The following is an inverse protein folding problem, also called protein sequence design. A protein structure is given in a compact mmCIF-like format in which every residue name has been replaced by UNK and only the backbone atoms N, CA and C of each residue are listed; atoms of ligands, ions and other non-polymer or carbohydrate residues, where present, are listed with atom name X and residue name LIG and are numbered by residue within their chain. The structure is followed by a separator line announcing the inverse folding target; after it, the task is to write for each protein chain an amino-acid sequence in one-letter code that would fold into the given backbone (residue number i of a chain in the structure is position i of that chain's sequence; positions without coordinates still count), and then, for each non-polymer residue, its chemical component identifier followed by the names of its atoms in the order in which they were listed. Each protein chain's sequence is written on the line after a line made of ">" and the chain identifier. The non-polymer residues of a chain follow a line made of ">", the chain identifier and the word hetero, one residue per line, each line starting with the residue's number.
data_IF_892326907217
#
_entry.id   IF_892326907217
#
_cell.length_a   1.000
_cell.length_b   1.000
_cell.length_c   1.000
_cell.angle_alpha   90.00
_cell.angle_beta   90.00
_cell.angle_gamma   90.00
#
_symmetry.space_group_name_H-M   'P 1'
#
loop_
_entity.id
_entity.type
_entity.pdbx_description
1 polymer ?
#
# COMPACT_ATOMS: atom_id res chain seq x y z
N UNK A 1 6.22 21.46 76.60
CA UNK A 1 7.15 21.83 75.31
C UNK A 1 6.43 20.59 74.25
N UNK A 2 5.75 21.35 73.49
CA UNK A 2 4.79 20.25 72.61
C UNK A 2 5.35 20.50 70.92
N UNK A 3 5.58 19.07 70.40
CA UNK A 3 5.94 19.39 68.97
C UNK A 3 4.60 18.55 68.28
N UNK A 4 4.12 19.57 67.53
CA UNK A 4 2.38 19.19 66.80
C UNK A 4 3.55 18.64 65.15
N UNK A 5 3.63 17.42 64.98
CA UNK A 5 3.90 16.73 64.26
C UNK A 5 2.72 16.75 63.47
N UNK A 6 2.89 17.38 61.73
CA UNK A 6 2.20 17.97 61.13
C UNK A 6 2.39 17.08 59.79
N UNK A 7 0.94 15.96 59.50
CA UNK A 7 1.30 14.76 58.40
C UNK A 7 0.77 15.39 57.30
N UNK A 8 1.54 16.10 56.32
CA UNK A 8 1.16 16.75 54.86
C UNK A 8 0.76 14.93 53.89
N UNK A 9 -0.64 15.15 54.24
CA UNK A 9 -1.90 14.11 53.19
C UNK A 9 -1.15 14.67 51.73
N UNK A 10 -0.42 14.01 50.85
CA UNK A 10 -0.20 14.60 48.90
C UNK A 10 -0.75 13.55 48.49
N UNK A 11 -2.50 14.09 48.05
CA UNK A 11 -3.12 13.63 47.20
C UNK A 11 -2.16 13.85 46.28
N UNK A 12 -1.94 12.27 45.59
CA UNK A 12 -1.43 11.85 43.94
C UNK A 12 -3.24 11.98 43.49
N UNK A 13 -3.74 13.13 42.67
CA UNK A 13 -4.36 12.57 41.55
C UNK A 13 -4.13 12.07 40.55
N UNK A 14 -4.38 11.03 40.26
CA UNK A 14 -3.69 10.08 39.12
C UNK A 14 -4.74 10.51 37.90
N UNK A 15 -5.03 11.32 37.30
CA UNK A 15 -5.90 11.20 36.15
C UNK A 15 -5.32 10.62 35.27
N UNK A 16 -5.96 9.92 34.94
CA UNK A 16 -6.00 8.93 33.67
C UNK A 16 -6.52 9.39 32.99
N UNK A 17 -5.94 9.69 31.97
CA UNK A 17 -6.32 10.34 30.40
C UNK A 17 -6.89 9.27 29.62
N UNK A 18 -7.90 9.11 29.62
CA UNK A 18 -8.79 8.20 28.95
C UNK A 18 -8.68 8.89 27.41
N UNK A 19 -7.25 8.31 26.95
CA UNK A 19 -7.23 8.15 25.44
C UNK A 19 -8.49 7.70 24.51
N UNK A 20 -9.97 8.19 24.17
CA UNK A 20 -11.13 7.70 23.29
C UNK A 20 -9.90 7.61 21.94
N UNK A 21 -9.32 6.11 21.52
CA UNK A 21 -8.93 5.46 20.46
C UNK A 21 -10.48 5.77 19.70
N UNK A 22 -10.72 6.69 18.91
CA UNK A 22 -11.59 6.56 17.75
C UNK A 22 -11.21 5.55 17.05
N UNK A 23 -11.80 4.38 17.42
CA UNK A 23 -11.86 3.26 15.97
C UNK A 23 -12.65 3.89 14.99
N UNK A 24 -12.21 4.20 13.95
CA UNK A 24 -12.80 4.52 12.42
C UNK A 24 -13.08 3.15 11.85
N UNK A 25 -14.57 3.17 12.74
CA UNK A 25 -15.32 1.95 11.45
C UNK A 25 -15.38 2.24 10.24
N UNK A 26 -14.95 1.19 9.75
CA UNK A 26 -15.63 1.59 8.39
C UNK A 26 -16.86 1.93 7.56
N UNK A 27 -17.31 2.61 7.44
CA UNK A 27 -19.12 2.53 6.48
C UNK A 27 -19.46 1.67 6.35
N UNK A 28 -20.12 0.66 7.15
CA UNK A 28 -20.74 -1.08 6.65
C UNK A 28 -21.79 -0.15 5.27
N UNK A 29 -21.02 -1.07 4.30
CA UNK A 29 -22.24 -1.08 3.06
C UNK A 29 -23.12 -1.86 3.62
N UNK A 30 -24.55 -1.30 3.52
CA UNK A 30 -25.57 -1.93 3.53
C UNK A 30 -25.74 -2.45 2.86
N UNK A 31 -25.37 -2.64 1.62
CA UNK A 31 -25.49 -3.21 0.09
C UNK A 31 -24.38 -3.90 -0.60
N UNK A 32 -24.41 -4.92 -1.43
CA UNK A 32 -23.03 -5.23 -1.61
C UNK A 32 -22.87 -4.27 -3.22
N UNK A 33 -21.35 -4.13 -2.73
CA UNK A 33 -20.82 -3.81 -3.91
C UNK A 33 -20.05 -4.26 -5.06
N UNK A 34 -20.72 -3.90 -6.22
CA UNK A 34 -20.45 -5.53 -7.77
C UNK A 34 -19.83 -4.42 -8.39
N UNK A 35 -18.60 -4.61 -8.66
CA UNK A 35 -17.62 -3.74 -10.17
C UNK A 35 -18.04 -5.08 -11.08
N UNK A 36 -18.50 -4.95 -11.95
CA UNK A 36 -17.96 -5.76 -13.90
C UNK A 36 -16.68 -5.31 -13.99
N UNK A 37 -15.91 -5.85 -15.08
CA UNK A 37 -15.32 -5.60 -15.84
C UNK A 37 -15.67 -4.30 -16.41
N UNK A 38 -16.67 -4.56 -17.10
CA UNK A 38 -16.73 -3.13 -17.80
C UNK A 38 -17.58 -2.02 -17.63
N UNK A 39 -17.74 -2.19 -16.06
CA UNK A 39 -18.03 -1.09 -15.31
C UNK A 39 -16.26 -0.36 -14.60
N UNK A 40 -15.41 -0.86 -14.83
CA UNK A 40 -13.95 -0.43 -14.12
C UNK A 40 -13.73 0.85 -14.54
N UNK A 41 -13.86 1.58 -13.66
CA UNK A 41 -13.06 3.27 -14.15
C UNK A 41 -11.79 3.50 -14.36
N UNK A 42 -11.35 3.53 -15.19
CA UNK A 42 -9.46 3.55 -15.51
C UNK A 42 -9.21 4.91 -15.51
N UNK A 43 -8.04 5.19 -14.77
CA UNK A 43 -7.27 6.51 -14.73
C UNK A 43 -6.10 6.73 -15.46
N UNK A 44 -5.54 7.69 -15.62
CA UNK A 44 -4.04 7.28 -16.55
C UNK A 44 -3.33 7.95 -15.11
N UNK A 45 -2.09 6.98 -15.22
CA UNK A 45 -0.58 7.23 -14.67
C UNK A 45 0.71 7.64 -15.49
N UNK A 46 1.49 8.03 -15.14
CA UNK A 46 2.66 7.96 -15.92
C UNK A 46 3.32 6.78 -16.10
N UNK A 47 4.00 6.73 -17.78
CA UNK A 47 4.25 5.63 -18.27
C UNK A 47 3.04 4.93 -19.33
N UNK A 48 2.34 5.35 -19.29
CA UNK A 48 0.91 4.39 -19.76
C UNK A 48 0.28 3.58 -18.47
N UNK A 49 0.94 3.61 -17.31
CA UNK A 49 -0.31 2.95 -16.65
C UNK A 49 -1.30 3.46 -15.94
N UNK A 50 -2.11 1.86 -15.79
CA UNK A 50 -3.73 2.69 -15.46
C UNK A 50 -3.59 1.84 -14.37
N UNK A 51 -4.60 3.04 -13.32
CA UNK A 51 -5.32 2.46 -11.55
C UNK A 51 -6.61 2.61 -11.90
N UNK A 52 -7.19 1.97 -11.11
CA UNK A 52 -8.61 1.91 -10.76
C UNK A 52 -9.15 1.75 -9.51
N UNK A 53 -9.62 2.69 -8.48
CA UNK A 53 -10.29 2.37 -7.20
C UNK A 53 -11.44 1.20 -7.20
N UNK A 54 -11.79 0.55 -6.83
CA UNK A 54 -12.71 -0.41 -7.06
C UNK A 54 -14.01 -0.65 -5.66
N UNK A 55 -12.69 -0.27 -5.01
CA UNK A 55 -13.76 -0.21 -3.09
C UNK A 55 -13.01 0.99 -2.42
N UNK A 56 -13.25 1.13 -1.43
CA UNK A 56 -12.30 1.93 -0.17
C UNK A 56 -12.10 3.49 -1.22
N UNK A 57 -11.00 4.05 -0.24
CA UNK A 57 -10.33 4.94 -0.42
C UNK A 57 -8.91 4.71 0.08
N UNK A 58 -7.64 4.44 -0.64
CA UNK A 58 -6.53 4.35 -0.39
C UNK A 58 -5.74 5.57 0.45
N UNK A 59 -6.61 6.93 0.30
CA UNK A 59 -6.17 7.70 1.67
C UNK A 59 -7.04 8.25 2.59
N UNK A 60 -7.81 6.95 2.74
CA UNK A 60 -8.44 7.58 4.21
C UNK A 60 -8.40 5.91 4.62
N UNK A 61 -9.00 6.07 6.23
CA UNK A 61 -8.98 4.70 7.06
C UNK A 61 -9.62 3.82 6.57
N UNK A 62 -9.32 2.51 6.25
CA UNK A 62 -10.46 1.44 6.13
C UNK A 62 -9.54 0.67 5.14
N UNK A 63 -10.03 -0.72 4.68
CA UNK A 63 -10.02 -1.01 3.43
C UNK A 63 -10.18 -0.74 1.71
N UNK A 64 -9.40 -1.02 0.95
CA UNK A 64 -9.43 -0.53 -0.13
C UNK A 64 -9.01 -1.66 -1.32
N UNK A 65 -9.52 -1.74 -2.24
CA UNK A 65 -9.35 -2.64 -3.69
C UNK A 65 -9.00 -1.74 -4.87
N UNK A 66 -7.98 -1.91 -5.31
CA UNK A 66 -7.47 -1.05 -6.39
C UNK A 66 -6.58 -2.29 -7.41
N UNK A 67 -7.10 -1.58 -8.82
CA UNK A 67 -6.38 -2.34 -9.62
C UNK A 67 -5.47 -1.98 -10.98
N UNK A 68 -4.53 -2.35 -11.28
CA UNK A 68 -3.21 -1.57 -11.98
C UNK A 68 -3.22 -2.52 -12.86
N UNK A 69 -2.94 -1.48 -14.21
CA UNK A 69 -2.13 -2.24 -15.91
C UNK A 69 -1.10 -1.89 -15.77
N UNK A 70 -0.20 -2.52 -15.34
CA UNK A 70 1.41 -1.91 -16.15
C UNK A 70 1.16 -2.52 -17.86
N UNK A 71 1.57 -1.41 -18.81
CA UNK A 71 2.54 -1.47 -20.30
C UNK A 71 3.38 -2.72 -20.20
N UNK A 72 3.43 -3.36 -21.10
CA UNK A 72 4.62 -4.13 -21.17
C UNK A 72 5.79 -2.97 -21.77
N UNK A 73 7.01 -3.80 -20.72
CA UNK A 73 8.27 -3.28 -20.56
C UNK A 73 8.40 -1.94 -19.11
N UNK A 74 7.08 -1.93 -18.95
CA UNK A 74 7.13 -0.44 -17.72
C UNK A 74 7.05 -1.45 -16.46
N UNK A 75 7.85 -0.32 -15.31
CA UNK A 75 7.63 -1.37 -13.83
C UNK A 75 7.50 -0.04 -13.08
N UNK A 76 7.34 -0.12 -11.68
CA UNK A 76 7.79 0.78 -10.75
C UNK A 76 9.11 1.04 -10.72
N UNK A 77 9.67 2.61 -10.03
CA UNK A 77 10.93 2.23 -9.14
C UNK A 77 10.90 1.70 -8.44
N UNK A 78 12.27 1.46 -7.61
CA UNK A 78 12.05 0.81 -5.99
C UNK A 78 11.45 1.78 -4.95
N UNK A 79 10.75 1.30 -4.47
CA UNK A 79 9.65 1.73 -3.58
C UNK A 79 9.62 0.93 -2.19
N UNK A 80 8.42 1.50 -1.39
CA UNK A 80 7.80 1.01 -0.21
C UNK A 80 6.62 1.73 0.68
N UNK A 81 6.36 1.03 0.80
CA UNK A 81 4.11 1.47 1.52
C UNK A 81 4.62 1.75 3.10
N UNK A 82 3.70 2.09 3.24
CA UNK A 82 3.19 2.20 4.95
C UNK A 82 2.96 1.24 5.31
N UNK A 83 1.63 0.62 4.76
CA UNK A 83 0.75 -0.44 5.32
C UNK A 83 1.42 -2.05 4.10
N UNK A 84 0.53 -2.70 5.16
CA UNK A 84 0.73 -3.74 4.66
C UNK A 84 -0.40 -4.04 3.39
N UNK A 85 0.42 -5.03 2.19
CA UNK A 85 -1.06 -5.29 0.94
C UNK A 85 -0.81 -6.66 0.19
N UNK A 86 -1.96 -7.03 -0.32
CA UNK A 86 -1.93 -8.30 -1.10
C UNK A 86 -2.08 -7.84 -2.18
N UNK A 87 -1.20 -8.39 -3.46
CA UNK A 87 -1.25 -8.35 -4.77
C UNK A 87 -1.59 -9.36 -4.97
N UNK A 88 -2.55 -9.37 -5.98
CA UNK A 88 -2.97 -10.75 -6.70
C UNK A 88 -3.26 -10.63 -8.31
N UNK A 89 -2.10 -11.18 -9.45
CA UNK A 89 -1.99 -11.06 -10.79
C UNK A 89 -3.75 -11.66 -11.27
N UNK A 90 -4.23 -11.15 -12.30
CA UNK A 90 -5.56 -10.78 -12.56
C UNK A 90 -5.05 -11.76 -14.16
N UNK A 91 -4.24 -10.81 -14.84
CA UNK A 91 -3.81 -11.11 -16.13
C UNK A 91 -2.29 -10.57 -16.34
N UNK A 92 -1.82 -11.67 -17.61
CA UNK A 92 -0.42 -11.70 -17.74
C UNK A 92 0.34 -12.18 -16.70
N UNK A 93 1.49 -11.91 -16.43
CA UNK A 93 3.04 -12.34 -16.06
C UNK A 93 2.97 -11.17 -15.16
N UNK A 94 3.33 -11.06 -14.00
CA UNK A 94 3.32 -9.91 -13.26
C UNK A 94 4.98 -10.08 -12.48
N UNK A 95 5.64 -9.37 -12.78
CA UNK A 95 7.75 -9.56 -12.39
C UNK A 95 8.00 -8.64 -11.20
N UNK A 96 8.07 -8.93 -10.08
CA UNK A 96 8.44 -8.32 -8.98
C UNK A 96 9.92 -8.67 -8.64
N UNK A 97 10.42 -7.43 -8.04
CA UNK A 97 11.71 -7.56 -6.61
C UNK A 97 11.44 -6.98 -5.48
N UNK A 98 12.43 -7.59 -4.82
CA UNK A 98 12.32 -7.56 -3.15
C UNK A 98 13.88 -6.41 -3.38
N UNK A 99 13.91 -6.04 -3.49
CA UNK A 99 15.70 -5.45 -3.64
C UNK A 99 15.09 -3.80 -4.33
N UNK A 100 16.38 -3.07 -4.18
CA UNK A 100 16.23 -1.38 -4.56
C UNK A 100 17.55 -1.88 -6.10
N UNK A 101 17.34 -2.48 -6.35
CA UNK A 101 17.99 -2.56 -7.63
C UNK A 101 17.43 -2.02 -8.88
N UNK A 102 16.31 -2.17 -8.61
CA UNK A 102 15.37 -1.53 -10.31
C UNK A 102 15.94 -2.18 -11.44
N UNK A 103 16.55 -3.47 -11.40
CA UNK A 103 17.16 -4.57 -12.38
C UNK A 103 16.20 -5.93 -12.66
N UNK A 104 15.61 -5.80 -13.85
CA UNK A 104 14.82 -6.88 -13.90
C UNK A 104 15.20 -8.40 -13.71
N UNK A 105 16.51 -8.52 -14.07
CA UNK A 105 17.03 -9.66 -13.43
C UNK A 105 17.18 -10.08 -12.53
N UNK A 106 16.65 -9.29 -11.64
CA UNK A 106 16.83 -9.67 -10.08
C UNK A 106 15.13 -10.02 -9.43
N UNK A 107 14.16 -10.40 -10.92
CA UNK A 107 12.80 -10.40 -10.92
C UNK A 107 12.32 -12.05 -10.71
N UNK A 108 10.96 -12.15 -9.94
CA UNK A 108 10.60 -13.01 -10.35
C UNK A 108 9.35 -13.21 -11.17
N UNK A 109 9.39 -14.08 -12.00
CA UNK A 109 7.63 -13.50 -12.81
C UNK A 109 6.61 -14.73 -12.55
N UNK A 110 5.46 -13.86 -11.86
CA UNK A 110 4.37 -14.40 -10.94
C UNK A 110 3.36 -14.55 -12.48
N UNK A 111 2.85 -15.61 -12.56
CA UNK A 111 1.55 -15.50 -14.01
C UNK A 111 0.31 -15.40 -12.88
N UNK A 112 -0.59 -14.94 -14.14
CA UNK A 112 -2.31 -15.02 -13.41
C UNK A 112 -2.71 -16.12 -12.46
N UNK A 113 -3.03 -15.76 -11.41
CA UNK A 113 -3.63 -16.58 -10.28
C UNK A 113 -2.58 -16.58 -9.25
N UNK A 114 -1.35 -15.99 -9.47
CA UNK A 114 -0.30 -15.39 -8.18
C UNK A 114 -0.66 -14.74 -7.08
N UNK A 115 -0.52 -14.68 -5.87
CA UNK A 115 -0.40 -14.07 -4.99
C UNK A 115 1.14 -13.08 -4.31
N UNK A 116 1.29 -12.33 -4.31
CA UNK A 116 2.56 -11.88 -3.16
C UNK A 116 2.40 -10.91 -2.43
N UNK A 117 2.50 -11.05 -1.04
CA UNK A 117 2.38 -10.16 0.40
C UNK A 117 3.91 -9.18 0.21
N UNK A 118 2.76 -7.93 0.53
CA UNK A 118 4.07 -6.97 0.62
C UNK A 118 3.97 -6.45 2.41
N UNK A 119 4.81 -6.53 2.77
CA UNK A 119 5.12 -6.28 4.41
C UNK A 119 5.01 -4.62 4.18
N UNK A 120 4.83 -3.66 5.09
CA UNK A 120 4.92 -2.67 5.67
C UNK A 120 6.56 -2.08 5.78
N UNK A 121 6.73 -1.16 4.77
CA UNK A 121 8.47 -0.80 5.16
C UNK A 121 9.30 -1.72 3.79
N UNK A 122 9.02 -2.78 3.30
CA UNK A 122 9.69 -3.52 2.97
C UNK A 122 9.72 -2.95 1.15
N UNK A 123 11.20 -2.49 0.49
CA UNK A 123 11.39 -2.34 -0.49
C UNK A 123 11.05 -3.22 -1.79
N UNK A 124 10.97 -2.88 -2.86
CA UNK A 124 10.26 -3.85 -3.74
C UNK A 124 9.99 -2.68 -4.88
N UNK A 125 9.59 -3.76 -6.24
CA UNK A 125 9.57 -2.95 -7.51
C UNK A 125 8.69 -3.95 -8.36
N UNK A 126 7.71 -3.16 -9.21
CA UNK A 126 6.72 -4.47 -9.45
C UNK A 126 6.51 -3.75 -10.99
N UNK A 127 6.27 -5.05 -11.92
CA UNK A 127 5.72 -4.47 -13.07
C UNK A 127 5.48 -5.59 -14.30
N UNK A 128 5.80 -4.92 -15.67
CA UNK A 128 5.64 -6.09 -16.73
C UNK A 128 6.71 -6.02 -17.42
N UNK A 129 7.64 -7.39 -17.52
CA UNK A 129 8.55 -7.10 -18.58
C UNK A 129 8.07 -7.63 -20.15
N UNK A 130 7.33 -8.52 -20.01
CA UNK A 130 6.92 -9.16 -21.41
C UNK A 130 5.54 -9.32 -21.48
N UNK A 131 4.80 -8.57 -22.66
CA UNK A 131 3.28 -8.11 -22.33
C UNK A 131 2.59 -7.26 -21.44
N UNK A 132 1.62 -6.85 -21.27
CA UNK A 132 1.14 -6.53 -20.26
C UNK A 132 0.38 -7.29 -19.09
N UNK A 133 0.44 -6.86 -17.90
CA UNK A 133 -0.45 -7.36 -16.45
C UNK A 133 -1.31 -6.60 -16.10
N UNK A 134 -2.40 -7.04 -15.24
CA UNK A 134 -3.25 -6.55 -14.76
C UNK A 134 -3.27 -7.14 -13.39
N UNK A 135 -3.00 -6.55 -12.10
CA UNK A 135 -2.95 -6.71 -10.81
C UNK A 135 -4.00 -6.22 -10.27
N UNK A 136 -4.70 -6.71 -9.15
CA UNK A 136 -5.55 -6.69 -7.88
C UNK A 136 -4.68 -6.53 -6.88
N UNK A 137 -4.71 -4.89 -6.24
CA UNK A 137 -3.90 -4.79 -4.94
C UNK A 137 -5.16 -4.49 -3.90
N UNK A 138 -5.28 -5.43 -2.39
CA UNK A 138 -5.72 -5.24 -1.59
C UNK A 138 -5.12 -4.71 -0.01
N UNK A 139 -5.27 -3.68 0.17
CA UNK A 139 -4.64 -3.19 1.86
C UNK A 139 -5.64 -2.02 2.31
N UNK A 140 -4.87 -1.79 3.38
CA UNK A 140 -5.52 -0.80 4.67
C UNK A 140 -4.95 0.39 4.37
N UNK A 141 -6.21 1.39 3.97
CA UNK A 141 -5.77 2.85 4.36
C UNK A 141 -5.58 3.51 5.33
N UNK A 142 -5.54 4.53 5.67
CA UNK A 142 -4.23 5.63 4.68
C UNK A 142 -3.44 4.68 4.59
N UNK A 143 -2.74 4.81 3.35
CA UNK A 143 -1.17 3.98 2.43
C UNK A 143 -0.35 5.46 1.94
N UNK A 144 0.77 5.35 2.14
CA UNK A 144 1.77 6.17 1.61
C UNK A 144 2.38 5.17 0.47
N UNK A 145 3.54 5.91 -0.40
CA UNK A 145 4.57 5.44 -1.33
C UNK A 145 5.24 6.15 -1.10
N UNK A 146 6.79 5.49 -0.85
CA UNK A 146 7.67 6.25 -0.65
C UNK A 146 8.78 5.64 -1.69
N UNK A 147 9.35 6.19 -2.42
CA UNK A 147 10.60 5.84 -3.13
C UNK A 147 11.60 5.91 -2.57
N UNK A 148 12.50 4.93 -3.08
CA UNK A 148 14.16 4.69 -2.37
C UNK A 148 14.89 5.80 -3.18
N UNK A 149 15.06 5.76 -4.59
CA UNK A 149 14.96 7.24 -5.13
C UNK A 149 14.29 8.19 -5.85
N UNK A 150 14.43 9.39 -4.66
CA UNK A 150 13.46 10.58 -5.15
C UNK A 150 12.93 10.86 -6.89
N UNK A 151 14.55 11.18 -7.06
CA UNK A 151 14.93 11.34 -8.94
C UNK A 151 14.79 10.43 -10.03
N UNK A 152 14.21 8.89 -9.85
CA UNK A 152 13.71 8.13 -10.47
C UNK A 152 12.07 8.43 -10.66
N UNK A 153 11.35 7.90 -12.08
CA UNK A 153 10.42 8.00 -12.20
C UNK A 153 9.94 6.84 -11.54
N UNK A 154 8.14 7.40 -10.76
CA UNK A 154 7.68 6.41 -10.06
C UNK A 154 7.60 5.19 -11.32
N UNK A 155 7.14 5.52 -12.36
CA UNK A 155 6.99 4.31 -13.76
C UNK A 155 8.12 4.45 -14.42
N UNK A 156 8.31 3.59 -15.24
CA UNK A 156 9.54 3.86 -16.19
C UNK A 156 9.76 2.17 -16.95
N UNK A 157 10.52 2.73 -17.92
CA UNK A 157 11.70 0.86 -17.76
C UNK A 157 12.87 0.66 -17.04
N UNK A 158 12.42 -0.51 -16.45
CA UNK A 158 13.85 -0.68 -15.46
C UNK A 158 14.94 -0.91 -16.30
N UNK A 159 16.05 -0.58 -15.04
CA UNK A 159 17.61 -0.84 -15.46
C UNK A 159 18.31 -0.74 -14.20
N UNK A 160 19.40 -1.51 -13.93
CA UNK A 160 19.91 -1.70 -12.92
C UNK A 160 20.47 -0.08 -11.92
N UNK A 161 19.94 0.06 -11.28
CA UNK A 161 20.71 1.36 -10.63
C UNK A 161 21.57 1.10 -10.04
N UNK A 162 23.18 1.90 -9.82
CA UNK A 162 23.62 1.65 -8.49
C UNK A 162 23.65 2.07 -7.33
#
# INVERSE_FOLDING_TARGET
>A
MNYLCKFLKIFILLTIALLTIKSYAQPSAKDFVIVKPDQVVWGDAPAGVKTAVLYGDPNKPGMYVVRNIFPEGIMSSPHFHTQDRFVTVIKGTWWAGTDASWDPATTVGLPAGSMMFHPAGVVHFDGAIKGPTEIQIIGMGPVSTTPVYPDAPRFGKPHKLN
#
